data_IF_430696863310
#
_entry.id   IF_430696863310
#
_cell.length_a   1.000
_cell.length_b   1.000
_cell.length_c   1.000
_cell.angle_alpha   90.00
_cell.angle_beta   90.00
_cell.angle_gamma   90.00
#
_symmetry.space_group_name_H-M   'P 1'
#
loop_
_entity.id
_entity.type
_entity.pdbx_description
1 polymer ?
#
# COMPACT_ATOMS: atom_id res chain seq x y z
N UNK A 1 12.88 -14.62 -28.92
CA UNK A 1 11.82 -14.46 -27.85
C UNK A 1 11.56 -13.90 -26.94
N UNK A 2 10.79 -13.00 -26.39
CA UNK A 2 10.46 -11.38 -26.17
C UNK A 2 10.27 -12.09 -24.90
N UNK A 3 10.96 -11.88 -23.56
CA UNK A 3 10.58 -12.61 -22.09
C UNK A 3 9.16 -11.39 -22.15
N UNK A 4 8.27 -12.25 -21.85
CA UNK A 4 6.99 -11.19 -21.66
C UNK A 4 6.99 -11.15 -20.36
N UNK A 5 7.69 -9.88 -19.89
CA UNK A 5 7.47 -10.05 -18.01
C UNK A 5 6.24 -9.29 -17.45
N UNK A 6 5.00 -10.25 -17.12
CA UNK A 6 3.86 -9.72 -16.96
C UNK A 6 3.86 -9.06 -15.99
N UNK A 7 3.95 -7.76 -16.30
CA UNK A 7 3.48 -6.62 -15.28
C UNK A 7 2.19 -6.58 -14.74
N UNK A 8 2.17 -7.32 -13.27
CA UNK A 8 0.74 -7.65 -12.39
C UNK A 8 0.35 -6.70 -11.57
N UNK A 9 0.55 -5.88 -12.35
CA UNK A 9 0.60 -4.51 -11.41
C UNK A 9 -0.87 -3.44 -11.86
N UNK A 10 -2.17 -3.22 -10.79
CA UNK A 10 -2.96 -1.99 -10.53
C UNK A 10 -4.38 -3.12 -11.12
N UNK A 11 -4.41 -4.04 -10.09
CA UNK A 11 -5.56 -4.28 -9.52
C UNK A 11 -6.54 -3.56 -9.24
N UNK A 12 -7.74 -3.17 -9.24
CA UNK A 12 -8.35 -1.40 -8.91
C UNK A 12 -8.34 -1.78 -7.36
N UNK A 13 -7.81 -1.27 -7.02
CA UNK A 13 -7.36 -0.71 -5.04
C UNK A 13 -8.43 0.24 -5.06
N UNK A 14 -9.40 -0.58 -4.22
CA UNK A 14 -10.55 0.20 -3.54
C UNK A 14 -10.32 0.84 -2.08
N UNK A 15 -11.27 2.08 -2.22
CA UNK A 15 -10.99 3.24 -0.99
C UNK A 15 -12.99 2.91 -0.44
N UNK A 16 -12.97 2.64 0.95
CA UNK A 16 -14.59 2.48 0.83
C UNK A 16 -14.31 3.26 2.71
N UNK A 17 -15.15 4.53 2.84
CA UNK A 17 -15.38 4.58 4.45
C UNK A 17 -17.07 4.76 4.45
N UNK A 18 -17.29 4.02 5.98
CA UNK A 18 -18.77 3.88 6.07
C UNK A 18 -18.55 4.37 7.60
N UNK A 19 -19.39 3.87 8.42
CA UNK A 19 -19.78 3.97 9.48
C UNK A 19 -18.62 3.05 10.56
N UNK A 20 -17.94 1.82 10.00
CA UNK A 20 -17.15 1.29 10.99
C UNK A 20 -15.44 1.73 10.86
N UNK A 21 -15.61 2.47 9.99
CA UNK A 21 -13.97 2.78 9.57
C UNK A 21 -13.73 3.02 7.90
N UNK A 22 -12.34 2.88 8.21
CA UNK A 22 -11.48 3.01 6.35
C UNK A 22 -11.41 1.27 6.08
N UNK A 23 -11.96 1.39 4.68
CA UNK A 23 -11.34 -0.18 4.39
C UNK A 23 -10.22 -0.13 3.17
N UNK A 24 -9.69 -0.31 2.79
CA UNK A 24 -8.55 -0.39 1.42
C UNK A 24 -8.04 -1.32 0.84
N UNK A 25 -7.81 -1.45 -0.40
CA UNK A 25 -7.28 -2.90 -1.19
C UNK A 25 -8.32 -3.52 -1.95
N UNK A 26 -8.64 -4.49 -2.01
CA UNK A 26 -9.81 -5.77 -2.81
C UNK A 26 -10.93 -5.67 -2.51
N UNK A 27 -11.48 -4.16 -1.79
CA UNK A 27 -12.97 -3.85 -1.12
C UNK A 27 -14.33 -4.72 -1.78
N UNK A 28 -13.67 -4.20 -2.49
CA UNK A 28 -15.25 -4.95 -3.96
C UNK A 28 -15.20 -6.40 -4.29
N UNK A 29 -14.08 -6.93 -3.43
CA UNK A 29 -14.03 -8.58 -4.12
C UNK A 29 -14.37 -9.68 -2.49
N UNK A 30 -15.82 -10.30 -2.96
CA UNK A 30 -15.81 -11.65 -1.64
C UNK A 30 -14.99 -12.06 -1.24
N UNK A 31 -13.90 -12.14 -2.77
CA UNK A 31 -12.75 -13.61 -2.72
C UNK A 31 -11.55 -13.17 -1.69
N UNK A 32 -11.31 -11.96 -1.71
CA UNK A 32 -10.28 -11.35 -0.68
C UNK A 32 -9.91 -11.83 0.51
N UNK A 33 -11.34 -11.95 1.56
CA UNK A 33 -11.02 -12.61 2.33
C UNK A 33 -10.21 -13.78 2.53
N UNK A 34 -10.45 -14.89 1.72
CA UNK A 34 -10.02 -15.86 1.12
C UNK A 34 -8.32 -15.83 0.53
N UNK A 35 -7.85 -15.08 0.10
CA UNK A 35 -6.85 -15.75 -0.40
C UNK A 35 -5.13 -15.03 0.73
N UNK A 36 -4.54 -16.65 0.67
CA UNK A 36 -3.17 -16.52 1.16
C UNK A 36 -2.56 -15.48 0.33
N UNK A 37 -2.47 -14.35 0.79
CA UNK A 37 -1.93 -13.44 -0.28
C UNK A 37 0.00 -13.21 0.45
N UNK A 38 0.72 -12.58 -0.10
CA UNK A 38 2.48 -12.56 0.08
C UNK A 38 2.48 -10.77 0.08
N UNK A 39 3.60 -10.47 0.59
CA UNK A 39 4.01 -9.23 0.63
C UNK A 39 4.04 -8.68 -1.00
N UNK A 40 4.15 -9.30 -1.91
CA UNK A 40 4.33 -8.73 -3.17
C UNK A 40 2.57 -8.65 -3.99
N UNK A 41 1.90 -8.91 -3.11
CA UNK A 41 0.24 -9.01 -3.88
C UNK A 41 -0.75 -8.23 -2.86
N UNK A 42 0.08 -7.41 -1.77
CA UNK A 42 -0.80 -7.05 -1.07
C UNK A 42 -2.72 -6.67 -1.09
N UNK A 43 -2.13 -5.76 -2.79
CA UNK A 43 -3.37 -5.36 -3.31
C UNK A 43 -4.55 -6.22 -4.01
N UNK A 44 -4.38 -7.71 -3.00
CA UNK A 44 -4.91 -8.57 -2.87
C UNK A 44 -6.11 -9.01 -1.95
N UNK A 45 -5.53 -8.09 -1.02
CA UNK A 45 -5.71 -8.16 0.36
C UNK A 45 -6.49 -6.99 1.18
N UNK A 46 -7.59 -7.14 1.65
CA UNK A 46 -8.34 -5.95 2.24
C UNK A 46 -7.94 -5.81 3.45
N UNK A 47 -7.15 -4.55 4.16
CA UNK A 47 -6.63 -3.51 4.96
C UNK A 47 -8.00 -2.83 5.69
N UNK A 48 -8.36 -2.81 7.22
CA UNK A 48 -9.22 -2.16 7.82
C UNK A 48 -8.58 -1.73 9.16
N UNK A 49 -9.32 0.04 9.25
CA UNK A 49 -9.18 0.52 10.72
C UNK A 49 -10.51 0.71 10.76
N UNK A 50 -10.87 0.54 12.05
CA UNK A 50 -11.54 1.67 12.72
C UNK A 50 -11.74 2.93 12.61
N UNK A 51 -12.34 3.71 13.11
CA UNK A 51 -12.61 5.06 13.19
C UNK A 51 -11.53 5.16 14.63
N UNK A 52 -11.83 5.27 15.53
CA UNK A 52 -10.91 5.03 16.77
C UNK A 52 -9.29 4.95 16.62
N UNK A 53 -8.77 4.13 15.09
CA UNK A 53 -7.75 3.51 15.26
C UNK A 53 -6.95 4.51 14.38
N UNK A 54 -7.92 5.82 13.51
CA UNK A 54 -7.40 6.69 12.32
C UNK A 54 -7.46 7.86 12.58
N UNK A 55 -6.00 8.00 13.24
CA UNK A 55 -5.24 9.49 13.27
C UNK A 55 -5.09 10.47 12.67
N UNK A 56 -5.39 9.99 11.27
CA UNK A 56 -5.28 11.66 10.64
C UNK A 56 -5.60 10.66 9.00
N UNK A 57 -6.14 11.78 7.98
CA UNK A 57 -6.58 11.12 6.83
C UNK A 57 -6.47 12.42 5.81
N UNK A 58 -5.22 12.58 4.57
CA UNK A 58 -5.15 13.51 3.78
C UNK A 58 -5.44 12.94 2.38
N UNK A 59 -5.33 13.87 1.36
CA UNK A 59 -5.53 13.40 -0.16
C UNK A 59 -4.54 14.48 -0.64
N UNK A 60 -3.34 13.49 -1.11
CA UNK A 60 -1.96 13.87 -1.70
C UNK A 60 -2.19 14.21 -2.80
N UNK A 61 -2.00 15.23 -3.51
CA UNK A 61 -2.02 15.62 -5.30
C UNK A 61 -0.78 16.49 -5.89
N UNK A 62 0.01 16.80 -4.70
CA UNK A 62 1.44 17.89 -4.91
C UNK A 62 2.91 16.47 -5.46
N UNK A 63 3.18 16.91 -6.59
CA UNK A 63 4.20 15.68 -7.21
C UNK A 63 5.50 15.56 -6.43
N UNK A 64 5.86 16.27 -5.89
CA UNK A 64 6.46 16.04 -5.27
C UNK A 64 6.46 15.21 -3.79
N UNK A 65 5.43 15.36 -3.27
CA UNK A 65 5.28 14.93 -2.28
C UNK A 65 4.65 13.05 -2.78
N UNK A 66 3.83 12.99 -3.72
CA UNK A 66 3.67 12.03 -4.45
C UNK A 66 5.32 10.89 -4.87
N UNK A 67 5.86 11.91 -5.08
CA UNK A 67 7.31 11.07 -5.38
C UNK A 67 8.07 10.80 -4.23
N UNK A 68 8.00 11.52 -3.00
CA UNK A 68 8.41 10.75 -2.06
C UNK A 68 7.59 9.55 -1.49
N UNK A 69 6.72 9.78 -1.57
CA UNK A 69 5.57 8.26 -1.28
C UNK A 69 6.06 7.07 -2.07
N UNK A 70 7.04 7.47 -3.29
CA UNK A 70 7.86 6.23 -4.12
C UNK A 70 8.63 6.08 -3.83
N UNK A 71 9.53 6.98 -3.05
CA UNK A 71 10.65 6.66 -3.02
C UNK A 71 11.39 6.43 -1.70
N UNK A 72 10.50 7.42 -0.89
CA UNK A 72 11.27 7.02 1.08
C UNK A 72 11.03 5.07 1.66
N UNK A 73 12.22 4.94 1.96
CA UNK A 73 12.44 3.99 2.60
C UNK A 73 11.24 3.33 3.66
N UNK A 74 10.06 4.26 3.94
CA UNK A 74 9.38 4.43 4.61
C UNK A 74 7.80 3.49 4.02
N UNK A 75 7.67 3.81 2.89
CA UNK A 75 6.96 3.67 1.65
C UNK A 75 7.37 2.76 0.51
N UNK A 76 8.44 1.61 0.81
CA UNK A 76 9.37 0.96 0.15
C UNK A 76 7.72 -0.78 -0.45
N UNK A 77 7.45 -0.86 -1.31
CA UNK A 77 6.95 -1.95 -2.00
C UNK A 77 6.87 -2.46 -3.26
N UNK A 78 6.75 -3.14 -3.69
CA UNK A 78 7.53 -4.31 -4.99
C UNK A 78 6.07 -3.45 -6.15
N UNK A 79 5.39 -2.72 -5.58
CA UNK A 79 4.17 -2.25 -6.21
C UNK A 79 5.08 -0.99 -7.12
N UNK A 80 6.06 -0.73 -6.71
CA UNK A 80 6.88 0.38 -7.12
C UNK A 80 8.24 0.23 -7.49
N UNK A 81 8.55 -0.58 -8.00
CA UNK A 81 9.83 -1.29 -8.74
C UNK A 81 11.21 -0.15 -9.02
N UNK A 82 10.91 1.08 -9.15
CA UNK A 82 11.76 1.90 -9.74
C UNK A 82 13.27 2.76 -8.62
N UNK A 83 12.58 2.39 -7.37
CA UNK A 83 13.88 3.02 -6.00
C UNK A 83 14.00 2.24 -5.38
N UNK A 84 13.97 1.21 -5.28
CA UNK A 84 14.62 0.60 -4.09
C UNK A 84 15.82 -0.15 -3.97
N UNK A 85 16.32 -0.09 -2.61
CA UNK A 85 17.73 -0.54 -2.63
C UNK A 85 17.40 -2.00 -2.50
N UNK A 86 18.99 -2.49 -3.05
CA UNK A 86 19.33 -3.95 -2.99
C UNK A 86 19.07 -4.59 -1.36
N UNK A 87 19.13 -3.34 -0.43
CA UNK A 87 18.82 -3.84 0.81
C UNK A 87 17.86 -4.20 1.51
N UNK A 88 16.65 -4.06 0.88
CA UNK A 88 15.33 -4.08 1.03
C UNK A 88 14.89 -5.01 1.46
N UNK A 89 14.50 -5.48 2.87
CA UNK A 89 14.60 -6.85 3.24
C UNK A 89 13.17 -6.92 3.85
N UNK A 90 11.78 -6.01 3.92
CA UNK A 90 10.73 -5.93 4.04
C UNK A 90 9.73 -4.97 3.89
N UNK A 91 8.95 -5.05 3.07
CA UNK A 91 7.81 -4.50 2.23
C UNK A 91 6.71 -3.67 3.36
N UNK A 92 6.56 -3.07 3.06
CA UNK A 92 5.33 -2.04 4.31
C UNK A 92 4.16 -2.59 3.80
N UNK A 93 3.01 -2.73 5.10
CA UNK A 93 1.74 -3.35 4.74
C UNK A 93 1.36 -2.21 4.80
N UNK A 94 -0.12 -2.54 3.86
CA UNK A 94 -1.01 -0.98 3.56
C UNK A 94 -0.57 0.06 2.52
N UNK A 95 1.29 0.11 1.92
CA UNK A 95 1.38 1.03 1.45
C UNK A 95 0.87 0.05 -0.14
N UNK A 96 0.06 1.07 -0.82
CA UNK A 96 -0.61 -0.07 -2.09
C UNK A 96 -0.05 1.00 -3.39
N UNK A 97 1.10 1.92 -3.31
CA UNK A 97 1.71 3.04 -4.28
C UNK A 97 2.07 1.95 -5.30
N UNK A 98 1.09 2.34 -6.45
CA UNK A 98 1.60 2.29 -7.86
C UNK A 98 2.49 3.06 -9.00
N UNK A 99 3.36 3.03 -9.56
CA UNK A 99 4.19 3.76 -10.29
C UNK A 99 3.77 5.19 -10.45
N UNK A 100 2.30 5.33 -11.27
CA UNK A 100 1.77 5.96 -11.91
C UNK A 100 0.75 6.76 -11.01
N UNK A 101 0.98 6.97 -9.71
CA UNK A 101 -0.16 7.53 -9.50
C UNK A 101 -0.05 9.04 -9.52
N UNK A 102 -1.31 9.80 -9.90
CA UNK A 102 -1.44 10.96 -9.61
C UNK A 102 -2.01 11.58 -8.37
N UNK A 103 -2.79 10.68 -7.94
CA UNK A 103 -2.67 11.28 -6.49
C UNK A 103 -2.81 9.93 -5.07
N UNK A 104 -3.14 10.16 -4.33
CA UNK A 104 -2.95 8.93 -3.30
C UNK A 104 -3.70 9.57 -1.87
N UNK A 105 -4.71 8.56 -1.37
CA UNK A 105 -4.77 8.59 0.16
C UNK A 105 -3.76 8.40 0.89
N UNK A 106 -3.33 9.05 1.72
CA UNK A 106 -2.52 8.44 2.94
C UNK A 106 -3.16 8.87 4.64
N UNK A 107 -3.35 7.45 4.93
CA UNK A 107 -3.91 7.34 6.49
C UNK A 107 -3.07 7.05 7.36
N UNK A 108 -2.69 8.05 8.49
CA UNK A 108 -2.33 7.63 9.69
C UNK A 108 -2.82 6.52 10.41
N UNK A 109 -2.90 5.17 10.86
CA UNK A 109 -3.30 4.81 11.69
C UNK A 109 -2.56 4.19 13.12
N UNK A 110 -3.21 3.54 14.02
CA UNK A 110 -3.07 2.71 15.02
C UNK A 110 -2.65 1.99 14.63
N UNK A 111 -1.58 0.71 14.53
CA UNK A 111 -1.49 -0.58 14.24
C UNK A 111 -1.60 -1.12 15.11
N UNK A 112 -2.19 -1.26 16.37
CA UNK A 112 -2.71 -2.35 17.21
C UNK A 112 -4.05 -2.42 17.26
N UNK A 113 -4.69 -1.63 16.56
CA UNK A 113 -6.71 -1.65 16.59
C UNK A 113 -6.57 -1.84 15.10
N UNK A 114 -5.44 -1.69 13.82
CA UNK A 114 -5.89 -2.07 12.77
C UNK A 114 -5.76 -3.23 12.24
N UNK A 115 -6.91 -3.55 11.57
CA UNK A 115 -6.62 -5.07 11.17
C UNK A 115 -6.02 -5.07 9.69
N UNK A 116 -4.79 -6.10 9.89
CA UNK A 116 -3.65 -6.13 8.89
C UNK A 116 -3.76 -7.58 8.62
N UNK A 117 -3.90 -7.93 6.83
CA UNK A 117 -3.60 -9.17 6.75
C UNK A 117 -2.67 -9.93 7.19
N UNK A 118 -2.98 -11.42 6.98
CA UNK A 118 -1.99 -11.83 7.25
C UNK A 118 -1.20 -12.53 5.86
N UNK A 119 0.66 -11.91 6.02
CA UNK A 119 1.00 -12.09 4.66
C UNK A 119 2.19 -13.06 4.86
N UNK A 120 1.94 -13.83 3.75
CA UNK A 120 3.31 -14.59 3.16
C UNK A 120 4.48 -13.60 2.91
N UNK A 121 5.48 -14.31 3.29
CA UNK A 121 7.09 -13.69 2.77
C UNK A 121 6.72 -14.21 1.41
N UNK A 122 7.40 -13.29 0.39
CA UNK A 122 8.02 -13.57 -1.37
C UNK A 122 9.71 -13.56 -1.19
N UNK A 123 9.96 -14.19 -2.36
CA UNK A 123 10.92 -14.08 -3.32
C UNK A 123 11.04 -12.80 -3.66
N UNK A 124 12.11 -11.86 -3.46
CA UNK A 124 12.89 -11.13 -4.30
C UNK A 124 13.93 -10.98 -4.92
N UNK A 125 14.13 -11.10 -6.21
CA UNK A 125 15.05 -11.37 -7.22
C UNK A 125 15.85 -9.90 -7.75
N UNK A 126 16.63 -9.48 -7.38
CA UNK A 126 17.56 -8.36 -7.65
C UNK A 126 17.66 -8.35 -9.68
N UNK A 127 17.15 -8.21 -10.22
CA UNK A 127 17.10 -7.88 -11.89
C UNK A 127 18.99 -7.74 -12.01
N UNK A 128 19.68 -7.38 -11.27
CA UNK A 128 21.04 -7.05 -11.81
C UNK A 128 22.21 -7.99 -10.83
N UNK A 129 22.70 -8.69 -11.02
CA UNK A 129 24.02 -9.40 -10.30
C UNK A 129 24.65 -8.51 -9.98
N UNK A 130 24.89 -7.96 -9.16
CA UNK A 130 25.87 -7.35 -8.12
C UNK A 130 26.51 -8.15 -7.73
N UNK A 131 27.97 -8.02 -8.70
CA UNK A 131 29.17 -8.96 -8.46
C UNK A 131 29.47 -8.84 -7.04
N UNK A 132 29.33 -8.02 -6.17
CA UNK A 132 29.38 -7.30 -4.48
C UNK A 132 27.94 -7.81 -4.01
N UNK A 133 26.82 -8.33 -4.40
CA UNK A 133 25.97 -9.35 -3.45
C UNK A 133 25.97 -10.43 -4.04
N UNK A 134 26.20 -11.43 -3.02
CA UNK A 134 25.94 -12.84 -3.10
C UNK A 134 24.95 -13.18 -3.29
N UNK A 135 23.90 -12.77 -2.80
CA UNK A 135 22.54 -13.14 -2.96
C UNK A 135 21.71 -13.15 -4.43
N UNK A 136 21.43 -14.14 -5.08
CA UNK A 136 20.58 -13.76 -6.40
C UNK A 136 18.83 -13.27 -5.83
N UNK A 137 18.50 -13.95 -4.59
CA UNK A 137 16.93 -13.71 -4.23
C UNK A 137 17.62 -13.34 -2.81
N UNK A 138 16.21 -12.87 -2.68
CA UNK A 138 16.23 -12.57 -1.14
C UNK A 138 15.10 -12.28 -1.02
N UNK A 139 14.34 -13.29 0.37
CA UNK A 139 12.89 -13.37 1.19
C UNK A 139 12.61 -11.96 1.81
N UNK A 140 11.49 -11.13 0.96
CA UNK A 140 11.05 -9.97 1.50
C UNK A 140 9.82 -10.63 2.75
N UNK A 141 9.83 -9.70 3.62
CA UNK A 141 8.71 -10.25 4.92
C UNK A 141 7.93 -8.71 5.34
N UNK A 142 7.00 -8.99 5.71
CA UNK A 142 5.97 -7.81 5.69
C UNK A 142 6.51 -7.41 6.64
N UNK A 143 6.05 -5.71 6.90
CA UNK A 143 6.06 -5.09 8.15
C UNK A 143 5.12 -3.82 8.21
N UNK A 144 4.27 -4.16 9.48
CA UNK A 144 3.06 -3.46 9.97
C UNK A 144 3.99 -2.32 9.87
N UNK A 145 3.31 -0.83 9.67
CA UNK A 145 4.16 0.29 9.89
C UNK A 145 2.53 1.24 10.41
N UNK A 146 2.66 2.34 10.66
CA UNK A 146 1.68 3.51 10.87
C UNK A 146 0.79 3.83 10.28
N UNK A 147 1.40 3.67 8.74
CA UNK A 147 0.99 4.66 7.12
C UNK A 147 0.72 3.76 6.16
N UNK A 148 -0.91 3.90 5.78
CA UNK A 148 -1.40 3.14 4.61
C UNK A 148 -1.39 4.50 3.92
N UNK A 149 -1.14 4.03 2.42
CA UNK A 149 -0.83 4.99 0.75
C UNK A 149 -1.36 4.18 0.37
N UNK A 150 -2.36 4.42 -0.61
CA UNK A 150 -3.54 4.17 -1.28
C UNK A 150 -3.48 4.51 -2.75
N UNK A 151 -3.62 4.69 -3.67
CA UNK A 151 -3.73 5.66 -5.04
C UNK A 151 -5.44 5.79 -4.92
N UNK A 152 -5.63 6.47 -5.69
CA UNK A 152 -6.96 7.46 -6.05
C UNK A 152 -7.34 7.46 -7.61
N UNK A 153 -8.52 7.61 -8.38
CA UNK A 153 -8.29 8.63 -9.21
C UNK A 153 -9.83 9.88 -9.25
N UNK A 154 -10.15 9.89 -8.03
CA UNK A 154 -11.15 10.94 -7.80
C UNK A 154 -10.91 11.86 -6.20
N UNK A 155 -9.81 12.67 -6.80
CA UNK A 155 -9.35 13.14 -5.28
C UNK A 155 -9.98 13.87 -4.69
N UNK A 156 -10.64 15.04 -5.51
CA UNK A 156 -11.74 15.50 -4.71
C UNK A 156 -13.22 14.91 -4.11
N UNK A 157 -13.49 14.14 -4.66
CA UNK A 157 -14.49 13.50 -4.41
C UNK A 157 -14.06 13.03 -2.77
N UNK A 158 -12.75 12.27 -2.61
CA UNK A 158 -12.04 11.78 -1.29
C UNK A 158 -12.05 12.96 -0.13
N UNK A 159 -11.50 13.91 -0.68
CA UNK A 159 -11.39 15.21 -0.05
C UNK A 159 -12.89 15.47 0.69
N UNK A 160 -14.11 15.36 -0.24
CA UNK A 160 -15.22 15.77 0.07
C UNK A 160 -15.77 15.14 1.06
N UNK A 161 -15.63 13.77 1.00
CA UNK A 161 -15.92 12.55 1.83
C UNK A 161 -15.17 12.79 3.33
N UNK A 162 -13.96 12.79 3.16
CA UNK A 162 -13.08 12.91 4.53
C UNK A 162 -13.39 14.41 5.43
N UNK A 163 -13.53 15.38 4.75
CA UNK A 163 -14.27 16.75 5.01
C UNK A 163 -15.36 16.50 5.67
N UNK A 164 -16.54 15.67 5.25
CA UNK A 164 -17.83 15.65 5.89
C UNK A 164 -17.60 14.18 6.63
N UNK A 165 -16.30 13.38 6.74
CA UNK A 165 -16.65 12.43 8.00
C UNK A 165 -15.92 12.82 9.36
N UNK A 166 -14.90 13.86 9.20
CA UNK A 166 -13.78 14.66 10.13
C UNK A 166 -14.78 15.00 11.29
N UNK A 167 -16.37 15.14 11.39
CA UNK A 167 -16.92 16.04 12.45
C UNK A 167 -16.93 14.57 13.53
N UNK A 168 -17.08 13.55 13.18
CA UNK A 168 -17.29 12.20 13.97
C UNK A 168 -15.44 12.04 14.51
N UNK A 169 -14.64 12.19 13.85
CA UNK A 169 -13.44 11.63 14.47
C UNK A 169 -13.17 13.06 15.61
N UNK A 170 -13.68 13.78 16.21
CA UNK A 170 -13.40 15.04 17.33
C UNK A 170 -14.29 14.50 18.07
N UNK A 171 -15.61 14.17 18.05
CA UNK A 171 -16.60 13.45 18.82
C UNK A 171 -16.61 12.70 19.92
#
# INVERSE_FOLDING_TARGET
MVPVSLLYRNWPTGIRLDEQGVRIGAVSSKRAERRSTTVTHQNWAVFSCPWSGVHEMSVVTDRDALKRLRTSPEFHTLSNRWAKPKTMAWCMAGVLVPPFMRAALVIRIDAEVASVPDFGSALFFSNYTDPSDPHFSRRLRPRVGDTWVVPTRHPERLRALIAGSLPVLRG
#
